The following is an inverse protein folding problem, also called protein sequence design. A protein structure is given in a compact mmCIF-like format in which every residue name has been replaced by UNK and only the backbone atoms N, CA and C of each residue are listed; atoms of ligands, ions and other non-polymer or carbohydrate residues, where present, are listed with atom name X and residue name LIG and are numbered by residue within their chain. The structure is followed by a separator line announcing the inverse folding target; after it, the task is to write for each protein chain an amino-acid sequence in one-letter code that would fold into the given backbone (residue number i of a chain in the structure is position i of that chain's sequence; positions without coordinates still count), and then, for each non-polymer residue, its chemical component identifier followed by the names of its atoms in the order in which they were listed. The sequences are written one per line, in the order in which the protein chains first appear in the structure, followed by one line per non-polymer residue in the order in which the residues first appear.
data_IF_232990786548
#
_entry.id   IF_232990786548
#
_cell.length_a   1.000
_cell.length_b   1.000
_cell.length_c   1.000
_cell.angle_alpha   90.00
_cell.angle_beta   90.00
_cell.angle_gamma   90.00
#
_symmetry.space_group_name_H-M   'P 1'
#
loop_
_entity.id
_entity.type
_entity.pdbx_description
1 polymer ?
#
# COMPACT_ATOMS: atom_id res chain seq x y z
N UNK A 1 15.08 -59.96 19.07
CA UNK A 1 15.71 -58.88 18.91
C UNK A 1 15.00 -58.10 17.80
N UNK A 2 15.18 -59.11 16.83
CA UNK A 2 14.20 -58.22 15.22
C UNK A 2 13.17 -57.78 14.99
N UNK A 3 12.18 -57.83 15.80
CA UNK A 3 11.14 -57.62 15.63
C UNK A 3 10.79 -56.22 16.60
N UNK A 4 11.46 -55.97 17.76
CA UNK A 4 11.11 -54.66 18.55
C UNK A 4 12.17 -53.58 17.92
N UNK A 5 13.13 -53.56 16.66
CA UNK A 5 13.68 -52.91 16.16
C UNK A 5 13.11 -52.05 15.02
N UNK A 6 12.17 -53.09 14.34
CA UNK A 6 11.38 -52.60 13.36
C UNK A 6 9.63 -51.86 13.63
N UNK A 7 9.40 -52.05 15.12
CA UNK A 7 8.56 -51.20 15.60
C UNK A 7 8.94 -50.23 15.99
N UNK A 8 10.26 -50.15 16.62
CA UNK A 8 10.96 -48.80 16.64
C UNK A 8 10.94 -47.65 15.94
N UNK A 9 11.48 -48.83 14.52
CA UNK A 9 11.63 -47.99 13.85
C UNK A 9 10.36 -47.51 12.72
N UNK A 10 9.34 -47.81 12.77
CA UNK A 10 8.20 -47.59 12.53
C UNK A 10 7.12 -46.83 12.97
N UNK A 11 7.47 -46.86 14.69
CA UNK A 11 7.04 -45.73 15.14
C UNK A 11 7.70 -44.53 15.14
N UNK A 12 9.68 -44.00 15.29
CA UNK A 12 9.82 -43.18 14.83
C UNK A 12 9.51 -42.27 13.25
N UNK A 13 9.02 -43.18 11.92
CA UNK A 13 8.84 -43.19 10.71
C UNK A 13 7.32 -42.10 11.17
N UNK A 14 6.83 -42.71 11.73
CA UNK A 14 5.22 -42.44 12.15
C UNK A 14 5.17 -40.89 12.53
N UNK A 15 6.01 -40.65 13.92
CA UNK A 15 6.40 -39.36 14.94
C UNK A 15 6.96 -37.95 14.26
N UNK A 16 7.23 -38.69 13.39
CA UNK A 16 8.30 -37.11 12.49
C UNK A 16 7.45 -36.60 11.56
N UNK A 17 5.87 -36.66 10.62
CA UNK A 17 5.05 -35.97 10.22
C UNK A 17 4.50 -34.80 10.42
N UNK A 18 4.95 -34.07 11.68
CA UNK A 18 4.16 -33.13 12.37
C UNK A 18 4.39 -31.33 12.01
N UNK A 19 5.89 -30.82 11.42
CA UNK A 19 6.43 -29.59 11.40
C UNK A 19 6.08 -29.11 10.32
N UNK A 20 5.13 -29.23 8.96
CA UNK A 20 5.08 -28.50 7.81
C UNK A 20 3.53 -27.74 7.60
N UNK A 21 3.06 -27.53 8.96
CA UNK A 21 1.98 -26.58 8.81
C UNK A 21 1.85 -25.28 9.21
N UNK A 22 2.61 -25.02 9.55
CA UNK A 22 3.08 -23.42 10.24
C UNK A 22 3.18 -22.70 8.56
N UNK A 23 3.86 -23.10 7.91
CA UNK A 23 4.85 -21.79 7.17
C UNK A 23 3.90 -21.58 6.03
N UNK A 24 2.63 -22.73 5.92
CA UNK A 24 1.68 -22.12 4.82
C UNK A 24 0.81 -21.24 5.30
N UNK A 25 0.82 -21.22 6.63
CA UNK A 25 -0.59 -20.25 7.25
C UNK A 25 -0.53 -18.47 7.72
N UNK A 26 0.89 -17.93 7.84
CA UNK A 26 1.66 -16.83 7.91
C UNK A 26 1.35 -15.48 6.60
N UNK A 27 1.95 -16.95 5.45
CA UNK A 27 1.90 -15.49 4.16
C UNK A 27 0.56 -15.37 3.70
N UNK A 28 -0.65 -15.89 4.13
CA UNK A 28 -1.96 -15.38 3.25
C UNK A 28 -2.60 -15.10 3.73
N UNK A 29 -2.54 -15.25 5.27
CA UNK A 29 -3.50 -14.45 5.97
C UNK A 29 -3.16 -12.70 6.37
N UNK A 30 -2.29 -12.38 6.03
CA UNK A 30 -2.06 -10.81 5.62
C UNK A 30 -2.96 -10.26 4.24
N UNK A 31 -2.35 -10.86 2.98
CA UNK A 31 -3.47 -10.83 2.45
C UNK A 31 -4.39 -10.37 1.89
N UNK A 32 -5.40 -11.66 3.09
CA UNK A 32 -6.88 -11.76 3.17
C UNK A 32 -7.10 -10.68 4.06
N UNK A 33 -6.46 -10.58 5.40
CA UNK A 33 -7.54 -9.54 6.33
C UNK A 33 -6.92 -7.77 5.96
N UNK A 34 -5.74 -7.66 4.87
CA UNK A 34 -5.54 -6.59 4.03
C UNK A 34 -6.77 -6.27 3.24
N UNK A 35 -7.13 -7.29 2.27
CA UNK A 35 -8.42 -6.93 0.92
C UNK A 35 -9.67 -6.83 1.81
N UNK A 36 -9.99 -7.63 3.23
CA UNK A 36 -10.88 -7.29 3.79
C UNK A 36 -10.83 -5.71 4.39
N UNK A 37 -9.79 -5.23 4.72
CA UNK A 37 -9.92 -4.00 4.95
C UNK A 37 -10.21 -2.98 4.61
N UNK A 38 -9.36 -3.23 2.93
CA UNK A 38 -9.72 -2.32 2.05
C UNK A 38 -11.08 -2.13 1.58
N UNK A 39 -11.92 -3.26 1.49
CA UNK A 39 -13.49 -3.63 1.46
C UNK A 39 -14.49 -2.94 2.11
N UNK A 40 -13.67 -3.04 3.21
CA UNK A 40 -14.77 -2.37 4.63
C UNK A 40 -14.87 -0.58 4.47
N UNK A 41 -13.05 -0.10 4.21
CA UNK A 41 -12.84 1.35 3.93
C UNK A 41 -13.65 1.58 2.22
N UNK A 42 -13.46 0.78 1.76
CA UNK A 42 -14.42 1.19 0.60
C UNK A 42 -15.94 1.48 0.68
N UNK A 43 -16.09 0.40 1.16
CA UNK A 43 -18.25 0.55 1.23
C UNK A 43 -18.88 0.79 2.14
N UNK A 44 -18.12 0.63 3.37
CA UNK A 44 -18.95 1.06 4.74
C UNK A 44 -18.42 2.69 5.03
N UNK A 45 -17.29 3.30 5.18
CA UNK A 45 -16.68 4.49 5.23
C UNK A 45 -16.46 5.85 4.40
N UNK A 46 -16.32 4.99 3.16
CA UNK A 46 -15.84 6.18 1.79
C UNK A 46 -16.98 5.97 0.83
N UNK A 47 -18.21 4.76 0.61
CA UNK A 47 -19.19 4.72 -0.31
C UNK A 47 -18.86 4.50 -1.42
N UNK A 48 -17.89 4.17 -1.62
CA UNK A 48 -16.52 3.33 -3.33
C UNK A 48 -16.97 2.25 -3.67
N UNK A 49 -17.73 2.41 -4.81
CA UNK A 49 -18.15 1.08 -5.21
C UNK A 49 -17.42 0.33 -6.06
N UNK A 50 -16.38 0.92 -6.77
CA UNK A 50 -14.86 0.17 -7.43
C UNK A 50 -13.70 1.34 -7.39
N UNK A 51 -12.84 1.14 -7.42
CA UNK A 51 -11.45 1.33 -8.18
C UNK A 51 -11.36 1.31 -9.46
N UNK A 52 -10.30 2.45 -9.78
CA UNK A 52 -9.69 1.74 -11.40
C UNK A 52 -8.53 0.74 -11.12
N UNK A 53 -8.65 -0.25 -11.98
CA UNK A 53 -7.09 -0.63 -12.19
C UNK A 53 -6.30 -0.56 -12.04
N UNK A 54 -5.21 0.05 -11.39
CA UNK A 54 -3.54 0.24 -11.12
C UNK A 54 -3.15 -0.18 -12.69
N UNK A 55 -1.81 0.56 -13.43
CA UNK A 55 -1.48 0.25 -14.40
C UNK A 55 -0.66 -1.10 -13.94
N UNK A 56 -0.75 -1.57 -15.45
CA UNK A 56 0.51 -3.28 -15.14
C UNK A 56 1.58 -3.30 -15.65
N UNK A 57 2.22 -4.15 -15.08
CA UNK A 57 3.96 -3.27 -15.53
C UNK A 57 4.10 -4.55 -16.54
N UNK A 58 3.23 -5.08 -17.41
CA UNK A 58 3.71 -5.71 -18.64
C UNK A 58 3.28 -4.70 -20.25
N UNK A 59 4.10 -4.91 -20.93
CA UNK A 59 3.59 -3.45 -21.69
C UNK A 59 2.41 -3.93 -23.16
N UNK A 60 2.26 -5.17 -23.00
CA UNK A 60 1.34 -5.94 -24.04
C UNK A 60 -0.42 -6.22 -23.35
N UNK A 61 -0.16 -5.78 -21.59
CA UNK A 61 -1.63 -5.07 -21.20
C UNK A 61 -2.24 -4.45 -21.61
N UNK A 62 -3.38 -3.81 -22.07
CA UNK A 62 -4.25 -3.18 -22.00
C UNK A 62 -4.35 -1.81 -21.02
N UNK A 63 -4.01 -2.09 -20.02
CA UNK A 63 -3.48 -1.47 -18.99
C UNK A 63 -2.19 -1.16 -18.35
N UNK A 64 -1.24 -1.26 -19.57
CA UNK A 64 0.17 -1.10 -19.14
C UNK A 64 0.70 0.49 -18.73
N UNK A 65 1.55 0.19 -18.06
CA UNK A 65 2.20 1.81 -17.64
C UNK A 65 2.99 2.48 -18.63
N UNK A 66 1.86 3.50 -18.45
CA UNK A 66 2.64 4.97 -19.64
C UNK A 66 4.22 4.97 -19.38
N UNK A 67 5.23 4.69 -20.98
CA UNK A 67 5.98 4.59 -20.92
C UNK A 67 6.37 5.67 -22.34
N UNK A 68 5.86 6.37 -23.19
CA UNK A 68 5.58 7.40 -24.23
C UNK A 68 5.17 8.67 -23.83
N UNK A 69 5.99 9.86 -23.33
CA UNK A 69 5.84 11.17 -23.37
C UNK A 69 4.44 11.65 -23.87
N UNK A 70 4.80 11.20 -25.22
CA UNK A 70 3.21 11.60 -26.20
C UNK A 70 2.23 11.99 -25.46
N UNK A 71 2.15 10.16 -24.77
CA UNK A 71 0.40 9.95 -24.39
C UNK A 71 0.64 10.33 -23.02
N UNK A 72 1.35 11.38 -22.47
CA UNK A 72 0.73 11.64 -21.26
C UNK A 72 -0.67 12.40 -21.85
N UNK A 73 -1.59 12.25 -21.33
CA UNK A 73 -2.72 13.38 -21.29
C UNK A 73 -2.42 14.79 -20.11
N UNK A 74 -3.14 15.87 -21.36
CA UNK A 74 -2.76 17.20 -20.59
C UNK A 74 -3.62 17.33 -18.90
N UNK A 75 -2.82 18.20 -17.95
CA UNK A 75 -3.05 18.29 -16.47
C UNK A 75 -3.26 19.51 -15.65
N UNK A 76 -3.82 19.80 -15.49
CA UNK A 76 -3.70 20.99 -14.32
C UNK A 76 -3.22 20.96 -12.91
N UNK A 77 -1.95 21.82 -12.91
CA UNK A 77 -1.14 21.80 -11.79
C UNK A 77 -1.95 22.95 -10.61
N UNK A 78 -2.29 22.58 -9.46
CA UNK A 78 -2.78 23.58 -7.98
C UNK A 78 -1.11 24.54 -8.45
N UNK A 79 -1.74 25.88 -8.20
CA UNK A 79 -0.74 26.86 -7.87
C UNK A 79 0.16 26.81 -6.59
N UNK A 80 1.22 26.37 -6.74
CA UNK A 80 1.77 26.11 -5.50
C UNK A 80 2.64 27.11 -4.68
N UNK A 81 2.20 28.50 -4.63
CA UNK A 81 2.22 29.65 -4.27
C UNK A 81 0.78 30.79 -3.81
N UNK A 82 -0.06 29.62 -4.20
CA UNK A 82 -1.26 29.96 -4.10
C UNK A 82 -2.52 29.51 -2.61
N UNK A 83 -2.55 30.06 -1.54
CA UNK A 83 -3.49 30.33 -0.43
C UNK A 83 -4.68 29.73 -1.19
N UNK A 84 -5.50 28.82 -0.73
CA UNK A 84 -6.98 28.07 -0.65
C UNK A 84 -7.64 29.08 -1.06
N UNK A 85 -7.68 30.57 -0.44
CA UNK A 85 -8.08 31.47 -0.80
C UNK A 85 -7.83 32.71 -2.07
N UNK A 86 -7.00 31.78 -2.86
CA UNK A 86 -6.35 32.67 -3.78
C UNK A 86 -4.94 33.69 -3.46
N UNK A 87 -5.08 34.14 -2.68
CA UNK A 87 -3.78 35.05 -2.09
C UNK A 87 -2.02 34.21 -2.50
N UNK A 88 -1.43 35.02 -2.87
CA UNK A 88 -0.46 34.59 -3.61
C UNK A 88 0.89 34.70 -2.02
N UNK A 89 1.48 33.88 -1.85
CA UNK A 89 2.83 34.04 -1.31
C UNK A 89 4.08 33.97 -1.94
N UNK A 90 4.70 35.40 -1.41
CA UNK A 90 5.73 36.37 -1.99
C UNK A 90 7.06 35.81 -1.29
N UNK A 91 7.12 35.40 -0.21
CA UNK A 91 8.11 36.11 0.28
C UNK A 91 8.25 34.26 1.73
N UNK A 92 9.85 34.14 1.92
CA UNK A 92 10.21 33.49 2.43
C UNK A 92 9.15 32.84 3.77
N UNK A 93 9.08 34.29 5.03
CA UNK A 93 8.92 34.55 5.92
C UNK A 93 7.06 33.85 5.71
N UNK A 94 6.70 34.44 5.22
CA UNK A 94 5.03 34.18 4.81
C UNK A 94 4.57 33.01 4.34
N UNK A 95 5.91 32.10 3.32
CA UNK A 95 5.60 31.03 2.95
C UNK A 95 5.85 29.68 4.50
N UNK A 96 6.89 30.44 5.47
CA UNK A 96 6.80 29.46 6.49
C UNK A 96 5.73 29.33 7.37
N UNK A 97 5.50 30.52 7.71
CA UNK A 97 4.09 31.32 8.39
C UNK A 97 2.42 30.32 7.65
N UNK A 98 2.89 30.17 6.63
CA UNK A 98 1.85 29.49 5.71
C UNK A 98 2.25 27.79 5.98
N UNK A 99 2.98 27.12 5.83
CA UNK A 99 3.62 25.96 6.43
C UNK A 99 3.52 25.57 7.87
N UNK A 100 3.58 26.60 8.71
CA UNK A 100 3.15 26.23 9.72
C UNK A 100 1.60 26.20 10.21
N UNK A 101 0.95 27.15 9.68
CA UNK A 101 -0.52 26.97 9.66
C UNK A 101 -1.45 26.77 9.17
N UNK A 102 -0.73 26.23 7.79
CA UNK A 102 -2.08 25.61 6.69
C UNK A 102 -2.36 24.22 7.00
N UNK A 103 -3.65 24.14 6.64
CA UNK A 103 -4.20 22.87 6.58
C UNK A 103 -3.29 22.20 5.51
N UNK A 104 -2.57 22.69 4.93
CA UNK A 104 -1.41 21.37 4.16
C UNK A 104 -0.37 20.37 5.09
N UNK A 105 -0.22 20.88 6.04
CA UNK A 105 0.05 20.00 6.83
C UNK A 105 -1.06 18.36 7.14
N UNK A 106 -1.92 19.15 7.18
CA UNK A 106 -3.75 18.27 7.29
C UNK A 106 -3.72 17.54 5.63
N UNK A 107 -3.40 17.97 4.48
CA UNK A 107 -3.54 17.46 3.30
C UNK A 107 -2.58 16.64 2.62
N UNK A 108 -1.53 16.40 3.16
CA UNK A 108 -0.62 15.45 3.06
C UNK A 108 0.13 14.42 4.19
N UNK A 109 -0.65 14.63 5.52
CA UNK A 109 -0.24 14.03 6.80
C UNK A 109 0.98 15.02 7.26
N UNK A 110 1.11 15.04 8.40
CA UNK A 110 2.18 15.64 9.13
C UNK A 110 3.31 15.10 9.22
N UNK A 111 4.06 14.95 8.17
CA UNK A 111 5.51 14.43 7.64
C UNK A 111 6.14 15.19 6.45
N UNK A 112 6.21 16.76 6.58
CA UNK A 112 6.91 17.71 6.02
C UNK A 112 7.88 18.96 6.60
N UNK A 113 7.48 18.58 8.11
CA UNK A 113 8.34 20.01 8.24
C UNK A 113 9.16 19.27 9.55
N UNK A 114 9.86 17.99 9.01
CA UNK A 114 11.37 17.21 9.69
C UNK A 114 12.32 17.54 8.78
N UNK A 115 12.41 17.81 7.62
CA UNK A 115 13.49 17.98 6.41
C UNK A 115 14.01 18.65 6.55
N UNK A 116 14.16 19.97 7.09
CA UNK A 116 15.00 21.29 7.29
C UNK A 116 15.51 21.64 8.92
#
# INVERSE_FOLDING_TARGET
MKPILIVIISLMWFLGQVNDQFSKREGGGICRLSAEDQQEMMTNKLDIKSLRPGPSADPNDPNAANSDETKVSEYTLPGLLLLKEGSKVNSIPEWEICLSNAPSRSYFGAKLASFY
#
